data_IF_314024295608
#
_entry.id   IF_314024295608
#
_cell.length_a   1.000
_cell.length_b   1.000
_cell.length_c   1.000
_cell.angle_alpha   90.00
_cell.angle_beta   90.00
_cell.angle_gamma   90.00
#
_symmetry.space_group_name_H-M   'P 1'
#
loop_
_entity.id
_entity.type
_entity.pdbx_description
1 polymer ?
#
# COMPACT_ATOMS: atom_id res chain seq x y z
N UNK A 1 27.16 14.52 0.71
CA UNK A 1 25.80 13.84 1.38
C UNK A 1 26.65 12.63 2.71
N UNK A 2 25.50 12.91 3.48
CA UNK A 2 25.83 11.48 4.57
C UNK A 2 24.76 10.86 4.98
N UNK A 3 25.09 9.65 4.72
CA UNK A 3 23.92 8.41 4.37
C UNK A 3 22.66 8.40 5.97
N UNK A 4 21.44 8.47 5.78
CA UNK A 4 20.60 8.73 6.59
C UNK A 4 19.95 7.38 7.47
N UNK A 5 21.18 6.02 7.42
CA UNK A 5 21.55 5.46 8.44
C UNK A 5 22.54 4.64 8.11
N UNK A 6 22.99 4.58 9.79
CA UNK A 6 24.31 3.49 9.89
C UNK A 6 24.00 2.78 10.47
N UNK A 7 24.61 1.46 10.19
CA UNK A 7 25.18 0.54 11.06
C UNK A 7 25.73 0.44 12.41
N UNK A 8 25.60 0.71 13.62
CA UNK A 8 26.32 0.58 14.77
C UNK A 8 26.87 -0.58 15.19
N UNK A 9 26.18 -1.35 15.61
CA UNK A 9 26.62 -2.78 16.01
C UNK A 9 25.52 -3.94 14.59
N UNK A 10 26.10 -4.72 14.25
CA UNK A 10 26.61 -5.65 13.12
C UNK A 10 25.80 -7.34 13.57
N UNK A 11 25.75 -7.40 14.35
CA UNK A 11 25.86 -8.72 15.61
C UNK A 11 24.98 -8.69 16.84
N UNK A 12 23.65 -8.01 16.00
CA UNK A 12 22.03 -8.44 17.75
C UNK A 12 22.07 -9.81 17.85
N UNK A 13 21.91 -9.74 19.27
CA UNK A 13 21.24 -11.35 19.33
C UNK A 13 20.20 -11.26 19.31
N UNK A 14 19.50 -12.57 19.09
CA UNK A 14 18.34 -12.91 19.27
C UNK A 14 17.22 -12.13 19.94
N UNK A 15 17.61 -12.28 20.80
CA UNK A 15 16.66 -11.53 22.09
C UNK A 15 16.43 -9.91 21.94
N UNK A 16 17.84 -9.52 21.61
CA UNK A 16 18.04 -8.22 20.89
C UNK A 16 17.01 -7.48 19.90
N UNK A 17 16.73 -8.44 18.53
CA UNK A 17 15.98 -8.29 17.92
C UNK A 17 14.62 -8.67 18.31
N UNK A 18 13.98 -9.82 18.88
CA UNK A 18 13.10 -10.02 19.49
C UNK A 18 12.59 -8.70 20.15
N UNK A 19 13.67 -8.10 21.14
CA UNK A 19 13.23 -6.68 21.92
C UNK A 19 12.43 -5.34 20.97
N UNK A 20 13.38 -5.45 19.89
CA UNK A 20 13.16 -4.68 19.17
C UNK A 20 11.68 -4.53 17.89
N UNK A 21 11.97 -5.75 17.81
CA UNK A 21 10.20 -6.22 17.12
C UNK A 21 8.86 -5.86 18.16
N UNK A 22 9.32 -6.12 19.52
CA UNK A 22 8.03 -5.82 20.50
C UNK A 22 7.72 -4.46 20.48
N UNK A 23 8.62 -3.77 20.20
CA UNK A 23 8.74 -2.50 21.01
C UNK A 23 7.57 -1.83 19.42
N UNK A 24 8.52 -2.50 17.91
CA UNK A 24 7.98 -2.18 16.99
C UNK A 24 5.87 -2.12 16.58
N UNK A 25 6.16 -3.95 17.15
CA UNK A 25 4.63 -3.74 17.52
C UNK A 25 3.71 -3.12 17.81
N UNK A 26 4.19 -2.99 19.34
CA UNK A 26 3.33 -2.29 20.15
C UNK A 26 3.54 -0.81 19.48
N UNK A 27 4.24 -0.34 19.63
CA UNK A 27 4.07 1.36 18.50
C UNK A 27 3.00 0.82 17.40
N UNK A 28 2.98 0.29 16.66
CA UNK A 28 1.93 -0.21 15.27
C UNK A 28 1.07 -0.55 15.38
N UNK A 29 0.73 -0.89 17.35
CA UNK A 29 -1.06 -1.82 17.25
C UNK A 29 -2.03 -0.70 17.83
N UNK A 30 -2.00 0.06 17.51
CA UNK A 30 -3.37 0.86 17.19
C UNK A 30 -3.91 0.39 15.71
N UNK A 31 -4.74 -0.25 16.20
CA UNK A 31 -5.98 -0.48 15.42
C UNK A 31 -6.23 0.67 15.00
N UNK A 32 -6.02 1.10 13.57
CA UNK A 32 -7.01 2.18 12.77
C UNK A 32 -8.16 1.26 12.74
N UNK A 33 -9.40 2.19 12.79
CA UNK A 33 -10.37 1.51 12.56
C UNK A 33 -11.00 1.18 11.07
N UNK A 34 -11.40 -0.12 11.13
CA UNK A 34 -11.15 -0.59 9.32
C UNK A 34 -11.84 0.81 8.78
N UNK A 35 -10.98 0.76 7.84
CA UNK A 35 -11.92 1.76 6.40
C UNK A 35 -12.80 1.12 6.06
N UNK A 36 -14.13 2.12 5.70
CA UNK A 36 -15.30 2.23 5.10
C UNK A 36 -14.91 1.37 3.93
N UNK A 37 -15.56 0.21 3.57
CA UNK A 37 -15.62 -0.21 2.27
C UNK A 37 -15.31 0.58 0.82
N UNK A 38 -14.15 0.59 0.45
CA UNK A 38 -14.20 1.17 -0.72
C UNK A 38 -14.98 0.79 -1.48
N UNK A 39 -15.72 2.15 -2.39
CA UNK A 39 -16.37 1.66 -3.92
C UNK A 39 -15.48 0.83 -4.40
N UNK A 40 -16.07 -0.62 -5.24
CA UNK A 40 -15.00 -1.27 -5.46
C UNK A 40 -15.63 -1.41 -7.24
N UNK A 41 -14.71 0.64 -7.22
CA UNK A 41 -14.88 0.64 -9.59
C UNK A 41 -14.55 0.01 -10.10
N UNK A 42 -13.32 -0.67 -9.90
CA UNK A 42 -12.25 -1.56 -11.02
C UNK A 42 -13.40 -2.86 -11.17
N UNK A 43 -14.24 -3.57 -9.91
CA UNK A 43 -15.14 -4.80 -10.07
C UNK A 43 -16.85 -4.21 -10.39
N UNK A 44 -16.81 -3.03 -10.81
CA UNK A 44 -18.11 -2.50 -11.09
C UNK A 44 -19.01 -3.42 -11.77
N UNK A 45 -19.50 -4.17 -12.03
CA UNK A 45 -20.43 -5.00 -12.92
C UNK A 45 -21.11 -4.09 -14.27
N UNK A 46 -21.66 -2.79 -13.50
CA UNK A 46 -21.73 -1.88 -14.66
C UNK A 46 -20.94 -1.62 -15.97
N UNK A 47 -19.28 -1.68 -15.80
CA UNK A 47 -18.49 -1.14 -16.70
C UNK A 47 -18.18 -2.24 -17.60
N UNK A 48 -18.90 -4.10 -17.49
CA UNK A 48 -19.06 -4.50 -18.46
C UNK A 48 -20.10 -4.27 -19.33
N UNK A 49 -20.97 -3.65 -19.18
CA UNK A 49 -21.90 -3.28 -20.06
C UNK A 49 -21.45 -1.72 -20.77
N UNK A 50 -20.45 -1.32 -20.74
CA UNK A 50 -20.06 -0.06 -21.73
C UNK A 50 -19.59 -0.52 -22.90
N UNK A 51 -19.20 0.21 -23.90
CA UNK A 51 -18.79 0.17 -25.24
C UNK A 51 -17.62 0.40 -25.18
N UNK A 52 -16.64 -0.82 -25.91
CA UNK A 52 -15.02 -0.87 -25.21
C UNK A 52 -14.76 0.39 -26.15
N UNK A 53 -13.52 0.74 -25.12
CA UNK A 53 -13.01 2.45 -25.78
C UNK A 53 -11.92 1.96 -27.32
N UNK A 54 -12.32 2.69 -27.89
CA UNK A 54 -12.01 2.59 -29.77
C UNK A 54 -10.81 3.46 -29.32
N UNK A 55 -9.53 3.32 -30.40
CA UNK A 55 -8.74 4.12 -30.35
C UNK A 55 -8.90 5.82 -30.53
N UNK A 56 -8.18 6.59 -29.83
CA UNK A 56 -8.14 8.03 -30.22
C UNK A 56 -7.90 8.49 -29.22
N UNK A 57 -7.69 10.33 -29.39
CA UNK A 57 -7.02 11.15 -29.08
C UNK A 57 -7.17 11.17 -27.67
N UNK A 58 -8.46 10.86 -27.01
CA UNK A 58 -9.00 10.92 -25.59
C UNK A 58 -8.97 9.57 -24.82
N UNK A 59 -8.53 8.40 -26.04
CA UNK A 59 -8.92 7.02 -25.40
C UNK A 59 -7.77 6.68 -24.25
N UNK A 60 -6.60 7.09 -23.87
CA UNK A 60 -5.72 6.63 -23.24
C UNK A 60 -6.07 7.33 -21.65
N UNK A 61 -7.05 8.47 -21.72
CA UNK A 61 -7.52 9.04 -20.35
C UNK A 61 -8.61 8.22 -19.80
N UNK A 62 -9.72 7.52 -21.12
CA UNK A 62 -10.54 6.77 -20.05
C UNK A 62 -9.89 5.42 -19.70
N UNK A 63 -8.85 5.05 -20.26
CA UNK A 63 -8.32 3.46 -19.63
C UNK A 63 -8.23 3.47 -18.31
N UNK A 64 -7.53 4.48 -17.90
CA UNK A 64 -6.68 4.64 -16.57
C UNK A 64 -7.74 5.06 -15.24
N UNK A 65 -9.16 5.71 -15.50
CA UNK A 65 -9.95 6.14 -14.64
C UNK A 65 -11.17 5.14 -14.13
N UNK A 66 -10.67 5.52 -12.73
CA UNK A 66 -12.07 4.48 -12.26
C UNK A 66 -13.53 5.12 -12.02
#
# INVERSE_FOLDING_TARGET
>A
MKPDLVIVRGDATPEEVAALVAVLATRHGRQQPSPAPRRRTWRNPVRAMRKPVLPGKSAWRMSALP
#
